data_IF_030639801375
#
_entry.id   IF_030639801375
#
_cell.length_a   1.000
_cell.length_b   1.000
_cell.length_c   1.000
_cell.angle_alpha   90.00
_cell.angle_beta   90.00
_cell.angle_gamma   90.00
#
_symmetry.space_group_name_H-M   'P 1'
#
loop_
_entity.id
_entity.type
_entity.pdbx_description
1 polymer ?
#
# COMPACT_ATOMS: atom_id res chain seq x y z
N UNK A 1 53.26 42.27 -54.01
CA UNK A 1 52.61 40.83 -54.59
C UNK A 1 52.26 39.91 -53.70
N UNK A 2 53.85 39.62 -53.19
CA UNK A 2 54.27 38.38 -52.01
C UNK A 2 52.96 38.53 -50.62
N UNK A 3 52.93 39.45 -50.24
CA UNK A 3 52.66 39.48 -48.86
C UNK A 3 51.00 39.64 -49.04
N UNK A 4 51.22 40.18 -49.93
CA UNK A 4 49.28 40.02 -50.39
C UNK A 4 48.72 38.40 -49.98
N UNK A 5 49.25 37.74 -51.03
CA UNK A 5 49.19 36.40 -51.54
C UNK A 5 49.30 35.73 -50.02
N UNK A 6 50.64 35.98 -49.51
CA UNK A 6 50.10 35.35 -48.02
C UNK A 6 48.74 35.30 -47.24
N UNK A 7 48.73 36.92 -47.12
CA UNK A 7 47.64 37.28 -46.11
C UNK A 7 46.30 36.59 -46.86
N UNK A 8 46.08 36.60 -48.46
CA UNK A 8 45.48 35.25 -48.64
C UNK A 8 44.97 34.31 -48.93
N UNK A 9 46.14 33.48 -48.74
CA UNK A 9 46.59 31.62 -48.20
C UNK A 9 46.00 31.95 -46.79
N UNK A 10 46.53 32.71 -45.94
CA UNK A 10 46.05 32.67 -43.93
C UNK A 10 44.84 32.90 -44.09
N UNK A 11 44.12 33.79 -44.99
CA UNK A 11 42.49 33.93 -44.53
C UNK A 11 41.76 33.01 -45.34
N UNK A 12 42.16 31.86 -46.67
CA UNK A 12 41.53 31.20 -46.71
C UNK A 12 41.80 29.59 -45.71
N UNK A 13 42.92 29.42 -45.48
CA UNK A 13 43.21 28.55 -44.09
C UNK A 13 42.01 28.75 -43.11
N UNK A 14 41.57 30.24 -42.71
CA UNK A 14 40.95 30.60 -41.51
C UNK A 14 39.83 30.08 -41.77
N UNK A 15 39.23 30.47 -43.13
CA UNK A 15 37.96 30.39 -43.46
C UNK A 15 37.69 28.49 -43.81
N UNK A 16 38.34 27.98 -43.96
CA UNK A 16 38.10 26.46 -43.99
C UNK A 16 38.40 25.85 -42.92
N UNK A 17 39.11 26.41 -41.42
CA UNK A 17 39.00 26.01 -40.04
C UNK A 17 37.56 26.39 -39.83
N UNK A 18 36.95 27.26 -40.38
CA UNK A 18 35.52 27.52 -39.86
C UNK A 18 34.61 27.48 -40.13
N UNK A 19 35.12 26.78 -41.11
CA UNK A 19 33.67 25.94 -42.22
C UNK A 19 33.73 24.94 -41.48
N UNK A 20 34.83 24.17 -41.04
CA UNK A 20 34.81 22.84 -40.76
C UNK A 20 34.06 22.91 -39.38
N UNK A 21 34.42 23.76 -38.38
CA UNK A 21 33.42 23.88 -37.12
C UNK A 21 32.24 24.00 -37.35
N UNK A 22 31.87 25.10 -38.38
CA UNK A 22 30.46 25.46 -38.41
C UNK A 22 29.77 23.63 -38.69
N UNK A 23 30.30 22.86 -39.78
CA UNK A 23 29.70 21.65 -39.85
C UNK A 23 30.21 20.58 -38.49
N UNK A 24 31.03 20.73 -38.01
CA UNK A 24 31.09 19.83 -37.01
C UNK A 24 29.58 20.07 -35.74
N UNK A 25 29.83 21.50 -35.81
CA UNK A 25 28.71 22.01 -34.86
C UNK A 25 27.29 21.61 -35.21
N UNK A 26 26.59 21.85 -36.62
CA UNK A 26 25.98 21.44 -37.10
C UNK A 26 25.67 19.75 -37.23
N UNK A 27 26.52 18.90 -37.16
CA UNK A 27 26.01 17.66 -36.68
C UNK A 27 25.91 17.61 -35.33
N UNK A 28 26.86 18.19 -34.26
CA UNK A 28 26.38 17.66 -32.52
C UNK A 28 25.41 18.49 -32.54
N UNK A 29 24.21 19.96 -33.13
CA UNK A 29 23.47 20.01 -32.93
C UNK A 29 22.12 18.70 -33.35
N UNK A 30 22.54 18.63 -34.53
CA UNK A 30 21.44 17.56 -35.20
C UNK A 30 21.28 16.10 -34.00
N UNK A 31 22.41 15.74 -33.88
CA UNK A 31 22.27 14.56 -32.46
C UNK A 31 21.96 14.54 -31.18
N UNK A 32 22.02 16.04 -30.62
CA UNK A 32 21.39 16.47 -29.35
C UNK A 32 19.51 16.91 -30.08
N UNK A 33 19.05 17.49 -31.16
CA UNK A 33 17.78 17.21 -31.21
C UNK A 33 17.10 15.88 -31.52
N UNK A 34 18.18 14.82 -31.65
CA UNK A 34 17.61 13.59 -31.61
C UNK A 34 17.36 13.04 -30.27
N UNK A 35 18.62 13.15 -29.38
CA UNK A 35 18.32 12.66 -27.89
C UNK A 35 17.56 13.19 -27.17
N UNK A 36 17.10 14.81 -27.60
CA UNK A 36 15.91 15.32 -26.98
C UNK A 36 14.69 14.97 -27.45
N UNK A 37 14.27 14.82 -28.65
CA UNK A 37 13.26 13.74 -29.21
C UNK A 37 12.73 12.31 -28.53
N UNK A 38 13.71 11.50 -28.57
CA UNK A 38 14.23 10.32 -27.50
C UNK A 38 13.40 10.49 -26.18
N UNK A 39 14.57 11.55 -25.64
CA UNK A 39 14.08 11.73 -24.09
C UNK A 39 13.01 12.43 -24.18
N UNK A 40 12.04 13.10 -24.87
CA UNK A 40 10.56 13.42 -24.46
C UNK A 40 9.66 12.39 -25.06
N UNK A 41 10.01 11.25 -26.18
CA UNK A 41 9.10 9.94 -26.27
C UNK A 41 9.10 9.47 -25.08
N UNK A 42 10.17 8.95 -23.76
CA UNK A 42 10.45 8.68 -23.05
C UNK A 42 9.45 8.80 -21.68
N UNK A 43 9.30 10.51 -21.50
CA UNK A 43 8.89 11.43 -20.74
C UNK A 43 7.39 11.30 -20.68
N UNK A 44 7.19 10.94 -22.08
CA UNK A 44 5.46 10.55 -22.17
C UNK A 44 5.40 9.05 -21.72
N UNK A 45 5.69 8.37 -22.04
CA UNK A 45 5.59 7.27 -21.67
C UNK A 45 5.03 6.88 -19.92
N UNK A 46 6.59 7.40 -19.31
CA UNK A 46 6.50 7.52 -17.65
C UNK A 46 5.61 8.11 -17.55
N UNK A 47 5.03 9.21 -17.93
CA UNK A 47 3.81 10.38 -17.41
C UNK A 47 2.62 9.33 -17.86
N UNK A 48 2.36 8.78 -18.40
CA UNK A 48 1.34 7.83 -18.89
C UNK A 48 1.49 6.60 -18.02
N UNK A 49 2.93 5.90 -17.90
CA UNK A 49 2.68 5.10 -16.38
C UNK A 49 2.54 5.32 -15.60
N UNK A 50 2.72 6.66 -14.80
CA UNK A 50 2.67 7.17 -13.74
C UNK A 50 1.17 7.73 -13.49
N UNK A 51 0.21 8.09 -14.64
CA UNK A 51 -1.07 8.18 -14.01
C UNK A 51 -2.17 6.81 -14.27
N UNK A 52 -1.22 5.84 -14.45
CA UNK A 52 -1.80 4.71 -14.61
C UNK A 52 -2.05 3.81 -13.19
N UNK A 53 -0.45 3.84 -12.56
CA UNK A 53 -0.19 3.35 -11.34
C UNK A 53 -0.79 4.57 -10.42
N UNK A 54 -1.07 5.24 -10.35
CA UNK A 54 -1.58 6.50 -9.56
C UNK A 54 -3.19 5.44 -9.23
N UNK A 55 -4.34 5.46 -10.49
CA UNK A 55 -5.35 5.39 -10.61
C UNK A 55 -5.28 3.64 -10.05
N UNK A 56 -4.43 2.24 -10.38
CA UNK A 56 -3.95 1.58 -9.62
C UNK A 56 -4.16 1.54 -7.81
N UNK A 57 -3.41 1.96 -7.40
CA UNK A 57 -3.11 2.59 -6.07
C UNK A 57 -4.53 3.00 -5.45
N UNK A 58 -5.31 4.11 -6.30
CA UNK A 58 -6.52 4.66 -5.55
C UNK A 58 -7.31 2.94 -5.29
N UNK A 59 -7.79 2.71 -6.61
CA UNK A 59 -8.38 1.51 -6.56
C UNK A 59 -7.75 0.29 -5.79
N UNK A 60 -6.95 0.17 -5.03
CA UNK A 60 -6.26 -0.66 -4.74
C UNK A 60 -6.63 -0.78 -2.86
N UNK A 61 -6.59 1.11 -2.65
CA UNK A 61 -7.02 1.53 -0.87
C UNK A 61 -8.41 1.51 -1.43
N UNK A 62 -9.30 1.95 -1.90
CA UNK A 62 -10.65 1.51 -1.84
C UNK A 62 -10.94 -0.05 -1.36
N UNK A 63 -10.73 -0.59 -2.37
CA UNK A 63 -10.59 -2.22 -1.90
C UNK A 63 -9.99 -3.24 -0.76
N UNK A 64 -9.39 -1.85 -0.02
CA UNK A 64 -8.42 -2.18 1.08
C UNK A 64 -9.24 -1.79 2.23
N UNK A 65 -9.84 -0.63 1.63
CA UNK A 65 -10.97 0.43 2.98
C UNK A 65 -11.93 -0.73 3.19
N UNK A 66 -13.10 -0.96 1.81
CA UNK A 66 -13.78 -1.60 1.87
C UNK A 66 -14.02 -2.95 2.80
N UNK A 67 -12.32 -3.78 2.41
CA UNK A 67 -12.33 -5.21 2.91
C UNK A 67 -12.37 -4.77 4.63
N UNK A 68 -12.09 -3.77 5.41
CA UNK A 68 -11.72 -4.18 6.59
C UNK A 68 -13.27 -3.51 7.22
N UNK A 69 -13.99 -2.74 6.06
CA UNK A 69 -15.25 -2.61 7.12
C UNK A 69 -16.03 -3.92 6.83
N UNK A 70 -15.84 -4.66 5.93
CA UNK A 70 -16.60 -6.10 5.49
C UNK A 70 -15.77 -6.99 6.78
N UNK A 71 -14.76 -6.79 7.46
CA UNK A 71 -13.80 -7.97 7.91
C UNK A 71 -14.00 -7.41 9.38
N UNK A 72 -14.99 -5.72 9.52
CA UNK A 72 -15.29 -5.40 11.41
C UNK A 72 -16.48 -6.37 11.17
N UNK A 73 -17.42 -5.77 10.30
CA UNK A 73 -18.82 -6.37 10.03
C UNK A 73 -18.91 -7.74 10.60
N UNK A 74 -18.24 -8.51 9.67
CA UNK A 74 -18.05 -10.00 10.26
C UNK A 74 -17.84 -10.27 11.80
N UNK A 75 -16.70 -9.63 12.08
CA UNK A 75 -16.17 -9.87 13.61
C UNK A 75 -17.71 -9.56 14.52
N UNK A 76 -18.50 -8.67 14.35
CA UNK A 76 -19.43 -7.70 15.07
C UNK A 76 -20.43 -9.05 14.76
N UNK A 77 -20.51 -9.56 13.58
CA UNK A 77 -22.12 -10.59 13.41
C UNK A 77 -21.38 -12.12 13.84
N UNK A 78 -19.85 -12.44 14.18
CA UNK A 78 -19.61 -13.72 14.71
C UNK A 78 -19.90 -13.32 16.42
N UNK A 79 -19.59 -12.63 16.74
CA UNK A 79 -19.87 -12.54 18.26
C UNK A 79 -20.85 -11.64 18.87
N UNK A 80 -22.16 -11.57 18.14
CA UNK A 80 -23.18 -11.14 18.27
C UNK A 80 -24.44 -11.71 19.53
N UNK A 81 -23.41 -12.77 19.34
CA UNK A 81 -24.54 -13.85 20.58
C UNK A 81 -23.59 -14.32 21.34
N UNK A 82 -22.03 -13.56 21.40
CA UNK A 82 -21.12 -13.99 22.53
C UNK A 82 -21.58 -12.78 23.67
N UNK A 83 -21.38 -13.54 25.09
CA UNK A 83 -21.62 -12.77 26.55
C UNK A 83 -20.13 -12.96 26.89
N UNK A 84 -19.64 -11.41 27.24
CA UNK A 84 -18.27 -11.48 27.91
C UNK A 84 -18.48 -11.59 29.57
N UNK A 85 -18.01 -12.82 30.25
CA UNK A 85 -17.91 -12.78 31.75
C UNK A 85 -16.56 -12.20 32.21
N UNK A 86 -16.53 -10.68 33.33
CA UNK A 86 -15.51 -10.62 33.52
C UNK A 86 -15.04 -10.82 34.89
N UNK A 87 -14.18 -10.86 35.15
CA UNK A 87 -14.29 -11.41 37.21
C UNK A 87 -14.57 -12.48 37.38
N UNK A 88 -14.43 -13.47 36.39
CA UNK A 88 -14.91 -14.96 36.81
C UNK A 88 -13.75 -15.21 37.93
N UNK A 89 -13.68 -15.71 39.01
CA UNK A 89 -12.63 -16.69 39.29
C UNK A 89 -11.86 -17.81 39.05
N UNK A 90 -10.78 -17.95 38.59
CA UNK A 90 -10.06 -18.86 37.93
C UNK A 90 -10.41 -20.14 38.48
N UNK A 91 -10.78 -21.03 37.96
CA UNK A 91 -11.23 -22.57 38.47
C UNK A 91 -12.16 -22.70 39.79
N UNK A 92 -13.16 -21.51 39.28
CA UNK A 92 -14.81 -21.78 39.85
C UNK A 92 -15.72 -22.28 38.70
N UNK A 93 -15.23 -22.72 37.52
CA UNK A 93 -16.33 -22.80 36.85
C UNK A 93 -16.63 -24.36 36.46
N UNK A 94 -15.30 -24.97 37.32
CA UNK A 94 -15.59 -26.32 37.43
C UNK A 94 -14.50 -27.01 35.77
N UNK A 95 -15.09 -28.33 35.95
CA UNK A 95 -14.37 -28.86 33.93
C UNK A 95 -15.19 -28.18 32.64
N UNK A 96 -16.30 -27.76 32.98
CA UNK A 96 -17.09 -27.28 31.43
C UNK A 96 -17.84 -25.60 31.68
N UNK A 97 -17.14 -25.14 31.24
CA UNK A 97 -17.25 -23.76 31.28
C UNK A 97 -19.09 -23.61 30.90
N UNK A 98 -19.56 -23.98 30.08
CA UNK A 98 -20.91 -24.00 29.42
C UNK A 98 -21.90 -24.59 30.81
N UNK A 99 -21.77 -25.57 31.32
CA UNK A 99 -22.28 -25.71 32.58
C UNK A 99 -22.25 -24.70 33.50
N UNK A 100 -21.02 -23.94 33.90
CA UNK A 100 -21.51 -23.12 34.89
C UNK A 100 -21.94 -22.09 34.59
N UNK A 101 -22.73 -21.64 33.36
CA UNK A 101 -22.37 -20.58 32.38
C UNK A 101 -24.44 -20.37 32.51
N UNK A 102 -24.63 -21.80 32.04
CA UNK A 102 -25.92 -22.21 32.22
C UNK A 102 -26.61 -22.58 33.40
N UNK A 103 -25.68 -22.97 34.67
CA UNK A 103 -26.47 -23.04 35.85
C UNK A 103 -26.63 -21.27 36.92
N UNK A 104 -25.71 -20.57 35.91
CA UNK A 104 -25.52 -19.03 36.41
C UNK A 104 -26.75 -18.08 36.10
N UNK A 105 -27.19 -18.43 34.44
CA UNK A 105 -27.98 -17.80 33.60
C UNK A 105 -29.50 -18.78 34.70
N UNK A 106 -29.61 -19.62 34.63
CA UNK A 106 -31.15 -20.45 35.23
C UNK A 106 -31.29 -19.81 36.21
N UNK A 107 -30.53 -19.81 37.28
CA UNK A 107 -30.53 -18.70 38.90
C UNK A 107 -30.41 -18.05 38.85
N UNK A 108 -30.20 -16.51 38.18
CA UNK A 108 -30.10 -15.60 37.92
C UNK A 108 -31.62 -15.17 37.31
N UNK A 109 -31.81 -15.42 36.23
CA UNK A 109 -32.94 -14.98 35.05
C UNK A 109 -34.30 -16.10 35.53
N UNK A 110 -34.38 -17.03 36.11
CA UNK A 110 -35.43 -17.80 36.27
C UNK A 110 -36.18 -18.27 35.13
N UNK A 111 -35.11 -18.69 33.85
CA UNK A 111 -35.32 -19.13 32.37
C UNK A 111 -36.15 -20.87 32.49
N UNK A 112 -36.66 -20.63 31.02
CA UNK A 112 -36.86 -22.37 30.84
C UNK A 112 -35.20 -23.09 30.56
N UNK A 113 -35.59 -24.39 30.88
CA UNK A 113 -34.35 -25.00 30.65
C UNK A 113 -33.33 -25.52 28.98
N UNK A 114 -33.71 -24.73 28.34
CA UNK A 114 -33.58 -25.01 26.61
C UNK A 114 -32.62 -23.85 25.90
N UNK A 115 -31.67 -23.38 27.02
CA UNK A 115 -30.42 -22.37 26.73
C UNK A 115 -29.23 -23.45 26.24
N UNK A 116 -29.07 -23.53 24.77
CA UNK A 116 -27.54 -23.73 24.84
C UNK A 116 -26.58 -22.86 24.89
N UNK A 117 -25.53 -23.37 25.51
CA UNK A 117 -24.42 -22.38 25.88
C UNK A 117 -23.07 -23.11 25.15
N UNK A 118 -22.38 -22.46 24.34
CA UNK A 118 -20.98 -22.67 24.02
C UNK A 118 -19.31 -21.87 24.60
N UNK A 119 -19.07 -22.20 25.87
CA UNK A 119 -18.31 -21.33 26.74
C UNK A 119 -16.88 -21.63 26.40
N UNK A 120 -16.58 -20.79 25.52
CA UNK A 120 -14.92 -21.03 26.30
C UNK A 120 -13.88 -20.19 27.19
N UNK A 121 -12.89 -19.97 27.85
CA UNK A 121 -12.09 -19.26 28.05
C UNK A 121 -11.44 -18.48 27.29
N UNK A 122 -11.22 -17.31 27.22
CA UNK A 122 -9.73 -16.37 26.26
C UNK A 122 -9.05 -16.84 26.40
N UNK A 123 -7.67 -16.67 25.35
CA UNK A 123 -6.52 -16.94 25.11
C UNK A 123 -5.46 -16.17 25.24
N UNK A 124 -5.62 -14.56 25.43
CA UNK A 124 -5.13 -13.89 25.63
C UNK A 124 -4.32 -13.72 26.57
N UNK A 125 -2.83 -13.80 26.50
CA UNK A 125 -1.62 -14.13 27.55
C UNK A 125 -1.65 -12.27 28.66
N UNK A 126 -1.95 -12.62 29.45
CA UNK A 126 -2.02 -11.72 30.69
C UNK A 126 -2.59 -11.62 32.02
N UNK A 127 -2.33 -10.86 33.06
CA UNK A 127 -2.53 -11.21 34.38
C UNK A 127 -3.96 -11.56 34.55
N UNK A 128 -4.48 -12.72 35.19
CA UNK A 128 -5.71 -13.20 36.03
C UNK A 128 -6.66 -12.14 36.40
N UNK A 129 -7.81 -11.96 36.48
CA UNK A 129 -8.56 -13.02 35.84
C UNK A 129 -8.73 -13.21 34.68
N UNK A 130 -8.89 -14.36 33.88
CA UNK A 130 -9.42 -13.69 32.35
C UNK A 130 -10.49 -13.49 32.32
N UNK A 131 -10.91 -12.82 31.13
CA UNK A 131 -12.83 -12.93 30.18
C UNK A 131 -13.21 -13.91 30.19
N UNK A 132 -14.33 -14.44 30.42
CA UNK A 132 -15.20 -15.73 29.54
C UNK A 132 -15.54 -15.76 28.74
N UNK A 133 -15.72 -16.25 27.44
CA UNK A 133 -16.69 -15.87 26.13
C UNK A 133 -18.02 -17.25 26.29
N UNK A 134 -19.34 -16.71 26.69
CA UNK A 134 -20.28 -17.60 26.27
C UNK A 134 -21.26 -17.22 25.75
#
# INVERSE_FOLDING_TARGET
>A
MAVIQSVHAALEGKIDTVLMGVELKRADIRNLGARVKEAKGSLMTLKDDSGTLKEQVRVLKATTDMFWVKLEDFKRCSRRNNVCMLSVPEKSEGPTVALFVEDLILKQLQLPPKIFVCGNSSLHPGTPPRPMIA
#
